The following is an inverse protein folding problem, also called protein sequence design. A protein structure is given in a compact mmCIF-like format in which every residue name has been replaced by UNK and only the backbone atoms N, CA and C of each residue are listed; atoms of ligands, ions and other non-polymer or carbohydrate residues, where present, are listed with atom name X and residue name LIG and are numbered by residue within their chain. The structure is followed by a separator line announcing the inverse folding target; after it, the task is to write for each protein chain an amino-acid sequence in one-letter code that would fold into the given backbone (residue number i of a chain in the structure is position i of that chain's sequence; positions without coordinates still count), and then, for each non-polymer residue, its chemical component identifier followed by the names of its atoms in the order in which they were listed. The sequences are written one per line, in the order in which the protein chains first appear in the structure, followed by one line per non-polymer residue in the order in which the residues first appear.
data_IF_208900035815
#
_entry.id   IF_208900035815
#
_cell.length_a   1.000
_cell.length_b   1.000
_cell.length_c   1.000
_cell.angle_alpha   90.00
_cell.angle_beta   90.00
_cell.angle_gamma   90.00
#
_symmetry.space_group_name_H-M   'P 1'
#
loop_
_entity.id
_entity.type
_entity.pdbx_description
1 polymer ?
#
# COMPACT_ATOMS: atom_id res chain seq x y z
N UNK A 1 2.31 -53.47 -31.67
CA UNK A 1 2.61 -53.15 -30.54
C UNK A 1 3.47 -52.01 -29.82
N UNK A 2 2.48 -51.46 -28.60
CA UNK A 2 2.01 -50.82 -28.01
C UNK A 2 2.39 -49.80 -27.76
N UNK A 3 1.80 -48.59 -27.05
CA UNK A 3 1.73 -47.21 -26.71
C UNK A 3 2.82 -46.83 -25.76
N UNK A 4 2.64 -45.46 -25.68
CA UNK A 4 2.55 -44.44 -24.54
C UNK A 4 3.73 -43.07 -24.52
N UNK A 5 2.52 -42.11 -24.11
CA UNK A 5 2.63 -40.94 -23.97
C UNK A 5 3.82 -39.71 -24.31
N UNK A 6 3.53 -38.33 -24.17
CA UNK A 6 1.98 -37.87 -23.70
C UNK A 6 2.44 -36.11 -24.81
N UNK A 7 1.69 -35.87 -24.78
CA UNK A 7 1.07 -34.62 -25.28
C UNK A 7 1.48 -32.52 -25.18
N UNK A 8 2.74 -31.92 -25.22
CA UNK A 8 1.68 -30.76 -26.27
C UNK A 8 1.41 -29.91 -25.51
N UNK A 9 2.02 -28.64 -25.52
CA UNK A 9 1.14 -27.38 -25.31
C UNK A 9 0.86 -26.65 -26.55
N UNK A 10 -0.39 -26.19 -27.05
CA UNK A 10 -0.47 -24.63 -26.82
C UNK A 10 -1.52 -24.03 -25.95
N UNK A 11 -2.17 -22.85 -26.07
CA UNK A 11 -1.61 -21.26 -25.38
C UNK A 11 -2.82 -20.39 -24.96
N UNK A 12 -2.44 -19.12 -24.39
CA UNK A 12 -3.04 -18.03 -23.87
C UNK A 12 -4.39 -18.37 -23.99
N UNK A 13 -5.19 -17.86 -22.92
CA UNK A 13 -6.36 -17.29 -22.43
C UNK A 13 -5.99 -16.38 -21.44
N UNK A 14 -6.61 -14.89 -21.44
CA UNK A 14 -6.83 -14.11 -21.20
C UNK A 14 -6.91 -14.08 -19.58
N UNK A 15 -6.58 -13.26 -18.35
CA UNK A 15 -6.67 -13.17 -17.39
C UNK A 15 -7.89 -12.69 -16.89
N UNK A 16 -8.99 -13.14 -16.33
CA UNK A 16 -10.40 -12.74 -15.95
C UNK A 16 -10.60 -12.18 -14.68
N UNK A 17 -10.76 -11.51 -13.83
CA UNK A 17 -10.82 -11.10 -13.07
C UNK A 17 -11.71 -11.32 -11.44
N UNK A 18 -11.33 -12.99 -11.82
CA UNK A 18 -12.03 -14.29 -10.68
C UNK A 18 -10.97 -14.85 -9.92
N UNK A 19 -9.89 -14.20 -10.24
CA UNK A 19 -8.82 -14.40 -9.15
C UNK A 19 -8.82 -15.09 -7.93
N UNK A 20 -9.14 -13.59 -7.66
CA UNK A 20 -9.89 -13.33 -5.92
C UNK A 20 -9.95 -14.01 -5.04
N UNK A 21 -11.48 -14.48 -5.42
CA UNK A 21 -11.32 -15.99 -4.77
C UNK A 21 -10.70 -16.73 -4.46
N UNK A 22 -10.01 -17.50 -5.11
CA UNK A 22 -9.12 -18.46 -5.39
C UNK A 22 -8.27 -18.97 -4.44
N UNK A 23 -7.77 -17.38 -3.70
CA UNK A 23 -6.70 -17.20 -2.65
C UNK A 23 -7.31 -17.65 -1.32
N UNK A 24 -8.39 -17.29 -1.41
CA UNK A 24 -9.52 -18.11 -0.32
C UNK A 24 -9.31 -18.95 0.23
N UNK A 25 -9.22 -19.82 -0.33
CA UNK A 25 -9.43 -21.53 -0.67
C UNK A 25 -8.20 -22.04 -0.52
N UNK A 26 -7.07 -22.18 -0.53
CA UNK A 26 -5.73 -22.45 0.09
C UNK A 26 -5.21 -22.36 1.62
N UNK A 27 -5.86 -21.26 2.36
CA UNK A 27 -5.68 -20.80 3.44
C UNK A 27 -6.49 -22.40 4.92
N UNK A 28 -7.66 -22.78 3.83
CA UNK A 28 -7.92 -23.77 4.62
C UNK A 28 -6.83 -25.15 5.04
N UNK A 29 -6.16 -24.81 4.31
CA UNK A 29 -5.61 -26.29 4.29
C UNK A 29 -4.03 -25.95 5.33
N UNK A 30 -3.77 -24.53 5.41
CA UNK A 30 -2.51 -24.33 6.14
C UNK A 30 -2.05 -23.86 7.69
N UNK A 31 -3.47 -23.68 8.36
CA UNK A 31 -4.08 -23.95 9.62
C UNK A 31 -4.60 -24.89 10.20
N UNK A 32 -3.78 -26.44 10.38
CA UNK A 32 -3.38 -27.25 10.85
C UNK A 32 -3.15 -27.08 12.36
N UNK A 33 -4.12 -26.20 13.29
CA UNK A 33 -3.24 -26.08 14.58
C UNK A 33 -3.89 -26.98 15.48
N UNK A 34 -3.20 -27.95 16.53
CA UNK A 34 -3.82 -28.85 17.31
C UNK A 34 -4.77 -28.41 17.83
N UNK A 35 -5.79 -29.49 18.07
CA UNK A 35 -7.24 -29.26 18.88
C UNK A 35 -6.76 -28.70 20.00
N UNK A 36 -7.43 -27.20 20.78
CA UNK A 36 -7.10 -26.47 22.04
C UNK A 36 -8.33 -27.21 22.78
N UNK A 37 -8.18 -27.64 23.73
CA UNK A 37 -8.99 -27.98 24.56
C UNK A 37 -10.12 -26.68 25.58
N UNK A 38 -10.49 -25.98 25.00
CA UNK A 38 -11.21 -24.81 25.20
C UNK A 38 -12.17 -24.49 24.66
N UNK A 39 -13.48 -24.16 25.58
CA UNK A 39 -14.82 -24.36 25.71
C UNK A 39 -15.31 -23.59 23.77
N UNK A 40 -16.29 -24.09 23.92
CA UNK A 40 -16.61 -23.31 22.08
C UNK A 40 -16.75 -22.25 21.89
N UNK A 41 -17.11 -21.24 22.97
CA UNK A 41 -17.66 -19.86 22.20
C UNK A 41 -15.67 -19.19 22.73
N UNK A 42 -14.64 -19.49 23.32
CA UNK A 42 -13.60 -19.12 23.24
C UNK A 42 -13.05 -19.08 21.89
N UNK A 43 -12.61 -20.74 21.65
CA UNK A 43 -12.28 -20.87 20.48
C UNK A 43 -12.56 -20.59 19.25
N UNK A 44 -14.11 -20.36 19.03
CA UNK A 44 -14.57 -19.74 17.75
C UNK A 44 -14.17 -18.37 17.90
N UNK A 45 -14.09 -17.36 18.85
CA UNK A 45 -13.83 -15.84 18.79
C UNK A 45 -12.54 -15.67 18.77
N UNK A 46 -11.69 -16.84 19.16
CA UNK A 46 -9.86 -16.54 18.45
C UNK A 46 -9.88 -17.18 17.12
N UNK A 47 -10.63 -18.11 16.70
CA UNK A 47 -10.58 -18.45 15.36
C UNK A 47 -10.85 -17.11 14.42
N UNK A 48 -12.31 -16.51 14.71
CA UNK A 48 -12.39 -15.25 13.93
C UNK A 48 -11.49 -14.18 14.36
N UNK A 49 -11.06 -13.90 15.49
CA UNK A 49 -9.81 -13.00 15.68
C UNK A 49 -8.40 -13.77 14.82
N UNK A 50 -7.97 -14.56 14.92
CA UNK A 50 -7.22 -15.09 13.85
C UNK A 50 -7.39 -15.44 12.10
N UNK A 51 -8.63 -15.56 11.76
CA UNK A 51 -8.14 -15.47 10.59
C UNK A 51 -8.86 -13.60 10.35
N UNK A 52 -9.29 -12.75 10.93
CA UNK A 52 -9.23 -11.35 10.87
C UNK A 52 -8.09 -10.97 10.74
N UNK A 53 -7.47 -11.41 11.60
CA UNK A 53 -5.33 -10.57 12.05
C UNK A 53 -4.96 -11.35 10.75
N UNK A 54 -5.20 -12.68 10.42
CA UNK A 54 -4.71 -13.17 9.33
C UNK A 54 -4.73 -12.45 7.85
N UNK A 55 -6.34 -12.20 7.78
CA UNK A 55 -6.92 -11.37 6.28
C UNK A 55 -6.26 -10.16 6.14
N UNK A 56 -5.54 -9.51 7.47
CA UNK A 56 -5.11 -7.80 7.41
C UNK A 56 -3.59 -8.17 7.63
N UNK A 57 -2.92 -8.97 7.78
CA UNK A 57 -1.56 -9.29 7.31
C UNK A 57 -1.46 -9.97 6.36
N UNK A 58 -2.33 -9.96 5.53
CA UNK A 58 -1.99 -10.78 4.18
C UNK A 58 -2.78 -9.98 3.16
N UNK A 59 -3.30 -9.06 3.64
CA UNK A 59 -4.04 -7.67 2.61
C UNK A 59 -2.54 -6.96 2.81
N UNK A 60 -2.27 -6.57 4.01
CA UNK A 60 -1.10 -5.72 4.20
C UNK A 60 0.05 -5.66 3.52
N UNK A 61 0.44 -7.01 3.05
CA UNK A 61 2.11 -7.71 2.26
C UNK A 61 1.26 -7.35 1.42
N UNK A 62 0.82 -7.60 0.56
CA UNK A 62 -0.13 -8.24 -0.39
C UNK A 62 0.15 -6.31 -1.20
N UNK A 63 -0.71 -5.25 -0.30
CA UNK A 63 -0.20 -3.85 -0.82
C UNK A 63 1.02 -3.44 -0.91
N UNK A 64 1.97 -3.91 -0.15
CA UNK A 64 3.33 -3.75 -0.08
C UNK A 64 4.08 -4.44 -1.21
N UNK A 65 3.58 -5.67 -1.54
CA UNK A 65 4.15 -6.44 -2.50
C UNK A 65 3.67 -5.23 -3.98
N UNK A 66 2.84 -4.62 -3.95
CA UNK A 66 2.22 -3.83 -5.44
C UNK A 66 3.25 -2.54 -5.09
N UNK A 67 3.13 -2.22 -3.83
CA UNK A 67 4.39 -1.01 -3.96
C UNK A 67 5.84 -1.04 -4.55
N UNK A 68 6.08 -2.51 -4.50
CA UNK A 68 7.75 -3.19 -4.59
C UNK A 68 7.50 -3.31 -6.47
N UNK A 69 6.22 -3.42 -6.83
CA UNK A 69 6.04 -4.23 -8.18
C UNK A 69 6.42 -2.24 -8.85
N UNK A 70 5.62 -1.33 -8.25
CA UNK A 70 5.65 0.22 -8.54
C UNK A 70 6.89 0.66 -8.50
N UNK A 71 8.18 0.28 -7.45
CA UNK A 71 9.16 0.82 -7.16
C UNK A 71 10.49 0.22 -7.86
N UNK A 72 10.04 -1.30 -8.84
CA UNK A 72 10.67 -1.92 -9.62
C UNK A 72 10.78 -1.55 -10.91
N UNK A 73 9.12 -0.94 -11.38
CA UNK A 73 9.09 0.09 -12.75
C UNK A 73 10.00 1.27 -12.68
N UNK A 74 10.03 1.98 -11.33
CA UNK A 74 10.94 3.12 -11.04
C UNK A 74 12.56 2.69 -11.57
N UNK A 75 12.60 1.87 -10.75
CA UNK A 75 14.34 1.17 -11.29
C UNK A 75 14.79 0.46 -12.80
N UNK A 76 13.33 0.17 -13.72
CA UNK A 76 13.71 -0.31 -14.75
C UNK A 76 13.41 1.23 -15.92
N UNK A 77 13.10 2.28 -14.94
CA UNK A 77 12.91 3.67 -15.70
C UNK A 77 14.50 4.17 -15.56
N UNK A 78 15.78 3.92 -14.94
CA UNK A 78 16.63 4.57 -14.15
C UNK A 78 16.45 5.62 -13.05
N UNK A 79 15.58 5.06 -12.48
CA UNK A 79 15.05 6.01 -11.00
C UNK A 79 15.33 5.27 -9.97
N UNK A 80 15.50 6.45 -8.54
CA UNK A 80 15.41 5.67 -7.61
C UNK A 80 13.94 4.47 -7.17
N UNK A 81 14.59 3.45 -6.75
CA UNK A 81 13.70 2.14 -6.66
C UNK A 81 12.50 2.62 -5.91
N UNK A 82 11.52 3.92 -5.15
CA UNK A 82 10.85 3.73 -4.81
C UNK A 82 9.32 3.74 -5.21
N UNK A 83 8.32 2.47 -4.44
CA UNK A 83 7.36 2.97 -4.99
C UNK A 83 5.85 3.31 -3.77
N UNK A 84 4.80 3.57 -4.03
CA UNK A 84 3.52 3.62 -3.23
C UNK A 84 2.42 3.33 -4.01
N UNK A 85 1.27 3.03 -3.23
CA UNK A 85 -0.04 2.67 -3.04
C UNK A 85 -0.86 3.35 -2.04
N UNK A 86 -1.91 4.21 -2.52
CA UNK A 86 -2.57 4.54 -1.30
C UNK A 86 -4.31 3.86 -1.33
N UNK A 87 -5.07 3.20 -0.24
CA UNK A 87 -5.47 2.17 -0.09
C UNK A 87 -6.73 3.31 0.77
N UNK A 88 -8.29 3.29 -0.11
CA UNK A 88 -9.38 3.77 0.75
C UNK A 88 -10.32 2.31 0.94
N UNK A 89 -11.02 2.03 2.13
CA UNK A 89 -11.86 0.62 2.12
C UNK A 89 -11.48 -0.63 1.64
N UNK A 90 -10.13 -1.10 1.81
CA UNK A 90 -9.42 -2.22 1.44
C UNK A 90 -9.29 -1.79 -0.22
N UNK A 91 -9.15 -1.27 -0.98
CA UNK A 91 -9.24 -0.48 -2.16
C UNK A 91 -8.23 0.12 -2.40
N UNK A 92 -7.21 -0.49 -3.55
CA UNK A 92 -6.12 0.81 -4.07
C UNK A 92 -6.93 1.81 -4.73
N UNK A 93 -7.04 2.90 -4.67
CA UNK A 93 -7.41 4.13 -5.15
C UNK A 93 -6.08 4.85 -6.24
N UNK A 94 -4.89 4.75 -5.64
CA UNK A 94 -4.00 5.10 -6.45
C UNK A 94 -2.87 4.36 -5.92
N UNK A 95 -1.59 5.27 -7.12
CA UNK A 95 -0.11 4.26 -6.90
C UNK A 95 0.50 6.01 -7.39
N UNK A 96 1.53 5.49 -7.20
CA UNK A 96 2.78 6.42 -7.42
C UNK A 96 4.32 5.68 -7.91
N UNK A 97 5.36 6.15 -8.13
CA UNK A 97 6.28 5.82 -8.67
C UNK A 97 7.68 6.82 -8.52
N UNK A 98 8.55 6.77 -7.82
CA UNK A 98 9.56 7.55 -8.20
C UNK A 98 9.94 8.07 -9.78
N UNK A 99 9.89 9.56 -10.05
CA UNK A 99 10.35 9.51 -11.39
C UNK A 99 10.33 11.05 -11.78
N UNK A 100 11.43 11.32 -10.79
CA UNK A 100 12.24 13.20 -10.54
C UNK A 100 12.60 13.66 -12.52
N UNK A 101 13.54 12.63 -12.39
CA UNK A 101 14.19 12.88 -13.90
C UNK A 101 13.19 12.38 -15.40
N UNK A 102 12.44 11.59 -15.11
CA UNK A 102 11.45 11.35 -16.38
C UNK A 102 10.52 12.82 -16.53
N UNK A 103 10.02 13.03 -15.05
CA UNK A 103 9.26 14.44 -15.77
C UNK A 103 10.36 15.92 -14.81
N UNK A 104 11.26 15.83 -15.21
CA UNK A 104 12.24 16.64 -14.65
C UNK A 104 11.55 17.78 -13.62
N UNK A 105 10.95 16.95 -12.86
CA UNK A 105 10.78 17.61 -11.76
C UNK A 105 11.17 17.03 -10.45
N UNK A 106 11.95 17.78 -9.65
CA UNK A 106 12.65 17.15 -8.32
C UNK A 106 11.71 16.95 -7.34
N UNK A 107 10.46 17.29 -7.54
CA UNK A 107 9.10 16.86 -6.26
C UNK A 107 8.48 15.65 -6.73
N UNK A 108 8.75 14.98 -7.90
CA UNK A 108 7.85 13.44 -8.15
C UNK A 108 8.42 12.45 -7.76
N UNK A 109 8.46 12.66 -6.56
CA UNK A 109 8.30 11.32 -5.35
C UNK A 109 7.27 10.21 -5.58
N UNK A 110 7.33 9.41 -5.19
CA UNK A 110 6.80 8.02 -5.47
C UNK A 110 4.85 8.72 -4.54
N UNK A 111 5.26 9.12 -3.37
CA UNK A 111 4.05 9.45 -2.75
C UNK A 111 3.17 11.04 -3.28
N UNK A 112 4.13 12.23 -4.02
CA UNK A 112 3.46 13.10 -4.50
C UNK A 112 2.87 12.64 -5.80
N UNK A 113 3.55 11.90 -6.73
CA UNK A 113 2.56 11.29 -7.87
C UNK A 113 1.42 10.78 -7.50
N UNK A 114 1.35 9.87 -6.79
CA UNK A 114 0.14 9.28 -5.70
C UNK A 114 -0.89 10.42 -5.58
N UNK A 115 -0.45 11.20 -4.61
CA UNK A 115 -1.09 12.58 -4.28
C UNK A 115 -1.84 12.95 -5.73
N UNK A 116 -1.29 13.53 -6.70
CA UNK A 116 -1.52 14.37 -7.86
C UNK A 116 -2.58 13.72 -8.57
N UNK A 117 -2.24 12.20 -8.69
CA UNK A 117 -3.42 11.52 -9.54
C UNK A 117 -4.68 11.56 -8.67
N UNK A 118 -4.82 11.28 -7.51
CA UNK A 118 -5.96 11.47 -6.97
C UNK A 118 -6.35 12.39 -6.62
N UNK A 119 -5.89 13.94 -6.54
CA UNK A 119 -6.52 14.72 -6.43
C UNK A 119 -6.76 15.44 -8.04
N UNK A 120 -5.99 14.75 -9.32
CA UNK A 120 -6.91 15.37 -10.21
C UNK A 120 -7.93 14.46 -10.51
N UNK A 121 -8.27 13.47 -10.15
CA UNK A 121 -9.18 12.44 -10.03
C UNK A 121 -10.57 12.92 -9.45
N UNK A 122 -10.10 13.39 -8.01
CA UNK A 122 -11.34 14.21 -7.16
C UNK A 122 -12.15 15.50 -7.86
N UNK A 123 -10.93 15.90 -8.08
CA UNK A 123 -11.47 17.80 -8.71
C UNK A 123 -12.33 17.23 -10.52
N UNK A 124 -11.54 16.47 -11.11
CA UNK A 124 -12.83 15.73 -12.49
C UNK A 124 -14.09 15.33 -11.71
N UNK A 125 -14.24 14.97 -10.91
CA UNK A 125 -15.61 14.31 -9.94
C UNK A 125 -15.98 15.73 -9.30
N UNK A 126 -15.28 16.66 -9.51
CA UNK A 126 -15.67 18.24 -8.18
C UNK A 126 -16.17 18.10 -6.90
N UNK A 127 -15.35 16.99 -5.92
CA UNK A 127 -15.49 17.45 -4.75
C UNK A 127 -14.47 18.78 -4.35
N UNK A 128 -15.34 19.20 -3.86
CA UNK A 128 -14.88 20.68 -2.82
C UNK A 128 -14.00 20.28 -1.52
N UNK A 129 -13.00 20.54 -1.53
CA UNK A 129 -11.80 20.89 -0.94
C UNK A 129 -11.70 20.35 0.75
N UNK A 130 -13.48 20.55 1.53
CA UNK A 130 -13.71 19.87 2.78
C UNK A 130 -13.83 18.06 2.84
N UNK A 131 -14.39 17.84 1.41
CA UNK A 131 -14.68 16.67 1.09
C UNK A 131 -12.95 15.68 0.76
N UNK A 132 -12.51 16.69 0.21
CA UNK A 132 -11.15 16.18 -0.20
C UNK A 132 -10.34 15.54 0.59
N UNK A 133 -10.31 16.66 1.68
CA UNK A 133 -9.62 16.26 3.89
C UNK A 133 -10.31 15.24 3.82
N UNK A 134 -11.53 14.58 4.02
CA UNK A 134 -12.21 13.83 4.58
C UNK A 134 -12.00 12.59 4.19
N UNK A 135 -11.89 12.59 2.58
CA UNK A 135 -11.12 11.49 2.58
C UNK A 135 -9.67 10.67 2.20
N UNK A 136 -9.34 12.05 2.58
CA UNK A 136 -7.71 11.42 2.98
C UNK A 136 -7.26 11.06 3.98
N UNK A 137 -7.96 11.61 5.30
CA UNK A 137 -8.48 10.87 6.50
C UNK A 137 -8.64 9.63 6.53
N UNK A 138 -9.22 9.24 5.68
CA UNK A 138 -9.53 7.59 5.91
C UNK A 138 -8.67 6.57 4.66
N UNK A 139 -7.81 7.21 4.44
CA UNK A 139 -6.60 6.80 3.42
C UNK A 139 -5.73 6.34 4.01
N UNK A 140 -5.09 5.51 3.75
CA UNK A 140 -3.88 4.48 4.24
C UNK A 140 -2.52 4.37 3.01
N UNK A 141 -1.60 5.08 3.28
CA UNK A 141 -0.33 4.77 2.24
C UNK A 141 0.41 3.75 2.48
N UNK A 142 1.30 3.02 1.96
CA UNK A 142 2.10 2.07 1.68
C UNK A 142 2.68 2.13 0.75
N UNK A 143 4.23 2.21 1.37
CA UNK A 143 5.40 2.56 0.46
C UNK A 143 6.43 1.75 0.70
N UNK A 144 7.55 1.62 0.06
CA UNK A 144 8.63 1.07 -0.32
C UNK A 144 9.79 1.34 0.89
N UNK A 145 10.21 2.50 0.70
CA UNK A 145 10.83 3.16 1.51
C UNK A 145 10.21 4.40 2.52
N UNK A 146 10.69 4.74 3.84
CA UNK A 146 10.35 6.21 4.75
C UNK A 146 9.96 6.79 3.71
N UNK A 147 9.22 8.06 4.26
CA UNK A 147 9.20 9.07 3.59
C UNK A 147 9.97 10.10 3.89
N UNK A 148 10.70 10.77 2.92
CA UNK A 148 11.02 12.23 2.81
C UNK A 148 10.56 13.16 3.92
N UNK A 149 11.29 14.01 4.19
CA UNK A 149 10.71 15.08 4.91
C UNK A 149 9.83 15.95 3.97
N UNK A 150 9.73 15.98 2.99
CA UNK A 150 9.03 16.91 2.02
C UNK A 150 7.79 16.10 1.76
N UNK A 151 7.86 14.62 1.89
CA UNK A 151 6.57 13.92 1.68
C UNK A 151 5.75 13.52 2.86
N UNK A 152 6.65 13.49 4.14
CA UNK A 152 6.13 13.08 5.03
C UNK A 152 5.27 14.30 5.59
N UNK A 153 5.64 16.06 5.51
CA UNK A 153 5.30 17.34 5.53
C UNK A 153 4.02 17.34 4.95
N UNK A 154 3.98 16.57 3.62
CA UNK A 154 2.83 16.86 2.20
C UNK A 154 1.27 15.75 3.28
N UNK A 155 1.52 14.61 3.31
CA UNK A 155 1.03 13.44 3.77
C UNK A 155 0.54 13.70 5.04
N UNK A 156 1.30 15.05 6.27
CA UNK A 156 0.68 15.57 7.05
C UNK A 156 -0.50 16.68 7.42
N UNK A 157 0.14 17.68 6.24
CA UNK A 157 -1.02 18.54 5.75
C UNK A 157 -2.06 18.07 5.08
N UNK A 158 -2.06 17.06 4.28
CA UNK A 158 -3.00 16.75 3.65
C UNK A 158 -4.36 15.71 4.57
N UNK A 159 -3.42 15.23 5.53
CA UNK A 159 -4.39 14.53 6.67
C UNK A 159 -4.63 13.28 6.52
N UNK A 160 -3.42 12.20 5.95
CA UNK A 160 -3.38 10.87 5.35
C UNK A 160 -3.59 10.29 7.13
N UNK A 161 -4.31 9.06 6.90
CA UNK A 161 -4.70 8.68 8.62
C UNK A 161 -3.19 7.56 9.04
N UNK A 162 -2.58 7.16 8.08
CA UNK A 162 -1.50 5.89 8.39
C UNK A 162 -0.82 5.52 7.36
N UNK A 163 0.23 5.71 7.78
CA UNK A 163 1.34 5.18 6.79
C UNK A 163 2.05 4.38 6.83
N UNK A 164 2.01 3.20 6.57
CA UNK A 164 3.42 1.91 6.23
C UNK A 164 4.27 1.89 5.68
N UNK A 165 5.59 1.94 5.96
CA UNK A 165 6.86 1.54 4.94
C UNK A 165 7.59 0.19 5.19
N UNK A 166 8.09 0.17 4.22
CA UNK A 166 9.14 -1.18 3.87
C UNK A 166 10.51 -0.92 4.81
N UNK A 167 11.20 -0.16 3.87
CA UNK A 167 12.45 -0.21 5.13
C UNK A 167 12.69 1.53 5.25
N UNK A 168 13.66 1.76 6.43
CA UNK A 168 13.78 3.28 7.21
C UNK A 168 14.73 4.06 5.92
N UNK A 169 14.48 4.92 6.00
CA UNK A 169 15.62 6.22 5.37
C UNK A 169 16.48 7.03 6.03
N UNK A 170 17.49 6.40 6.11
CA UNK A 170 18.65 6.95 7.02
C UNK A 170 19.26 8.53 6.72
N UNK A 171 18.80 9.32 5.64
CA UNK A 171 19.82 9.79 5.09
C UNK A 171 18.44 11.04 5.15
N UNK A 172 17.11 10.96 4.89
CA UNK A 172 16.47 11.97 4.77
C UNK A 172 15.36 11.45 5.42
N UNK A 173 14.92 10.29 6.04
CA UNK A 173 13.47 10.47 7.03
C UNK A 173 13.01 11.14 7.59
N UNK A 174 11.56 11.61 7.13
CA UNK A 174 9.98 12.31 7.96
C UNK A 174 9.62 11.87 8.85
N UNK A 175 9.56 10.16 9.16
CA UNK A 175 8.38 10.04 9.65
C UNK A 175 9.09 9.14 11.25
N UNK A 176 10.70 9.77 11.73
CA UNK A 176 11.26 9.00 12.61
C UNK A 176 12.67 8.98 12.21
N UNK A 177 13.19 8.73 11.38
CA UNK A 177 14.94 8.68 11.08
C UNK A 177 15.59 10.16 11.19
N UNK A 178 14.65 10.86 11.32
CA UNK A 178 15.29 12.55 11.21
C UNK A 178 14.69 13.36 12.13
N UNK A 179 13.00 13.20 11.40
CA UNK A 179 12.72 14.37 12.08
C UNK A 179 11.17 13.09 11.97
N UNK A 180 10.10 13.74 13.01
CA UNK A 180 8.56 13.38 12.98
C UNK A 180 7.94 14.24 13.19
N UNK A 181 7.22 14.26 11.92
CA UNK A 181 6.50 15.02 11.30
C UNK A 181 5.24 15.19 11.45
N UNK A 182 5.14 13.30 11.66
CA UNK A 182 4.02 12.72 11.80
C UNK A 182 2.92 12.75 13.29
N UNK A 183 4.19 13.24 14.09
CA UNK A 183 3.49 13.75 15.54
C UNK A 183 3.49 15.24 16.00
N UNK A 184 3.32 16.18 14.86
CA UNK A 184 3.33 17.53 15.26
C UNK A 184 1.83 17.62 15.82
N UNK A 185 1.62 17.64 17.03
CA UNK A 185 0.34 18.13 18.28
C UNK A 185 0.35 19.52 17.64
N UNK A 186 -1.17 20.27 16.87
CA UNK A 186 -1.43 21.28 16.55
C UNK A 186 -1.11 22.59 17.40
N UNK A 187 -0.01 23.00 17.89
CA UNK A 187 0.20 23.49 19.33
C UNK A 187 1.31 24.62 18.40
N UNK A 188 2.45 24.78 17.82
CA UNK A 188 3.24 25.80 17.38
C UNK A 188 3.32 25.66 16.18
N UNK A 189 2.67 26.61 15.47
CA UNK A 189 2.87 27.23 13.96
C UNK A 189 3.78 28.35 14.20
N UNK A 190 5.18 27.57 14.02
CA UNK A 190 6.18 28.66 13.68
C UNK A 190 6.07 29.87 12.31
N UNK A 191 6.08 30.98 12.57
CA UNK A 191 6.31 31.74 11.27
C UNK A 191 8.01 31.45 11.60
N UNK A 192 8.46 31.35 9.98
CA UNK A 192 9.32 31.52 9.96
C UNK A 192 9.31 32.98 9.70
N UNK A 193 9.96 34.53 10.48
CA UNK A 193 9.88 35.74 9.86
C UNK A 193 11.54 35.86 9.86
#
# INVERSE_FOLDING_TARGET
MNCSSLEARPPHRTISTATTFGAILVFSSYVACPRPTLGGNEALRLYQEINGVGFFIFFGLALLLLSIFRAKLALDNLEVPVGCVIVEDQAVIASGRNQPTQTRNATSHAEMEAIDKLLEQWQKIGLTMGEIYLKFSQCTLYVTCEPCIMCAAALSIIGIKEVFYGCANDKFGGCGSILSLHNCSSGKRTRFD
#
